data_IF_719765511735
#
_entry.id   IF_719765511735
#
_cell.length_a   1.000
_cell.length_b   1.000
_cell.length_c   1.000
_cell.angle_alpha   90.00
_cell.angle_beta   90.00
_cell.angle_gamma   90.00
#
_symmetry.space_group_name_H-M   'P 1'
#
loop_
_entity.id
_entity.type
_entity.pdbx_description
1 polymer ?
#
# COMPACT_ATOMS: atom_id res chain seq x y z
N UNK A 1 -28.73 30.55 -12.72
CA UNK A 1 -28.76 28.81 -12.45
C UNK A 1 -29.66 28.20 -11.58
N UNK A 2 -30.18 27.01 -12.55
CA UNK A 2 -30.61 25.98 -11.33
C UNK A 2 -29.73 25.50 -10.60
N UNK A 3 -30.74 24.64 -9.83
CA UNK A 3 -29.83 23.92 -8.43
C UNK A 3 -29.42 22.53 -9.02
N UNK A 4 -29.37 22.35 -10.33
CA UNK A 4 -28.94 20.48 -11.01
C UNK A 4 -27.28 21.97 -11.59
N UNK A 5 -27.55 22.52 -12.14
CA UNK A 5 -25.93 23.38 -12.94
C UNK A 5 -25.24 23.84 -11.38
N UNK A 6 -25.88 24.64 -10.70
CA UNK A 6 -24.95 24.94 -9.38
C UNK A 6 -24.34 23.33 -8.49
N UNK A 7 -25.03 22.15 -8.57
CA UNK A 7 -24.28 21.47 -8.19
C UNK A 7 -23.36 20.74 -9.23
N UNK A 8 -23.65 21.06 -10.33
CA UNK A 8 -22.22 20.69 -11.40
C UNK A 8 -21.26 21.76 -11.65
N UNK A 9 -21.28 23.08 -11.22
CA UNK A 9 -20.45 23.88 -11.41
C UNK A 9 -19.57 23.37 -10.28
N UNK A 10 -20.18 23.26 -8.54
CA UNK A 10 -19.31 22.40 -7.27
C UNK A 10 -18.86 21.48 -7.46
N UNK A 11 -18.73 20.97 -8.79
CA UNK A 11 -17.86 19.00 -8.83
C UNK A 11 -16.12 20.12 -9.56
N UNK A 12 -16.54 21.08 -10.19
CA UNK A 12 -14.91 21.76 -10.47
C UNK A 12 -14.26 22.76 -9.40
N UNK A 13 -13.77 23.16 -10.14
CA UNK A 13 -12.86 24.64 -9.05
C UNK A 13 -13.71 25.74 -9.79
N UNK A 14 -14.12 26.52 -8.70
CA UNK A 14 -15.01 27.71 -8.75
C UNK A 14 -13.91 28.73 -7.84
N UNK A 15 -14.20 30.10 -8.62
CA UNK A 15 -13.25 31.29 -8.14
C UNK A 15 -14.30 31.52 -6.58
N UNK A 16 -13.56 32.15 -5.91
CA UNK A 16 -14.17 33.07 -4.58
C UNK A 16 -15.35 34.06 -4.59
N UNK A 17 -15.34 34.97 -6.43
CA UNK A 17 -16.65 35.61 -6.71
C UNK A 17 -17.85 34.62 -6.78
N UNK A 18 -17.71 33.55 -7.67
CA UNK A 18 -18.80 32.47 -7.53
C UNK A 18 -19.32 32.10 -6.59
N UNK A 19 -18.13 32.05 -5.27
CA UNK A 19 -18.34 31.17 -4.13
C UNK A 19 -19.22 32.58 -3.70
N UNK A 20 -18.93 33.73 -3.61
CA UNK A 20 -19.62 34.91 -2.94
C UNK A 20 -21.06 35.32 -3.60
N UNK A 21 -21.41 34.93 -4.46
CA UNK A 21 -22.57 34.51 -5.31
C UNK A 21 -23.26 33.80 -5.22
N UNK A 22 -23.27 32.38 -4.81
CA UNK A 22 -23.46 31.40 -4.79
C UNK A 22 -23.93 31.51 -2.83
N UNK A 23 -23.40 32.31 -2.20
CA UNK A 23 -23.64 32.46 -0.38
C UNK A 23 -25.01 33.33 -0.49
N UNK A 24 -24.78 34.03 -1.37
CA UNK A 24 -26.07 35.45 -1.22
C UNK A 24 -27.25 34.92 -2.06
N UNK A 25 -27.21 33.72 -2.17
CA UNK A 25 -28.51 32.90 -3.45
C UNK A 25 -29.30 32.53 -1.73
N UNK A 26 -30.67 33.37 -1.60
CA UNK A 26 -31.59 32.60 -0.73
C UNK A 26 -32.32 31.07 -0.63
N UNK A 27 -32.45 30.46 -1.86
CA UNK A 27 -32.64 28.98 -1.93
C UNK A 27 -31.85 27.86 -1.06
N UNK A 28 -32.74 27.21 -0.20
CA UNK A 28 -31.93 26.75 0.69
C UNK A 28 -31.59 25.10 -0.09
N UNK A 29 -31.83 24.88 -0.84
CA UNK A 29 -31.28 23.94 -1.69
C UNK A 29 -29.82 24.39 -2.28
N UNK A 30 -29.16 25.73 -2.53
CA UNK A 30 -28.27 26.50 -2.76
C UNK A 30 -27.00 26.32 -1.54
N UNK A 31 -28.01 26.33 -0.34
CA UNK A 31 -27.16 26.23 0.62
C UNK A 31 -26.48 25.40 1.06
N UNK A 32 -27.75 24.29 1.20
CA UNK A 32 -27.43 22.69 1.21
C UNK A 32 -25.94 22.35 0.39
N UNK A 33 -26.22 22.92 -0.45
CA UNK A 33 -24.86 22.66 -1.76
C UNK A 33 -23.91 23.18 -1.23
N UNK A 34 -23.65 24.33 -0.82
CA UNK A 34 -22.50 25.06 -0.47
C UNK A 34 -21.82 24.60 0.76
N UNK A 35 -22.53 24.38 1.80
CA UNK A 35 -22.36 23.30 2.77
C UNK A 35 -21.55 22.05 2.75
N UNK A 36 -22.06 21.73 1.90
CA UNK A 36 -21.31 20.25 1.19
C UNK A 36 -20.03 20.05 0.17
N UNK A 37 -20.23 21.89 -0.53
CA UNK A 37 -18.88 21.82 -0.93
C UNK A 37 -17.59 22.14 -0.11
N UNK A 38 -18.05 23.20 1.09
CA UNK A 38 -16.93 24.01 1.98
C UNK A 38 -16.02 22.47 2.74
N UNK A 39 -17.29 21.59 3.34
CA UNK A 39 -17.22 20.91 3.91
C UNK A 39 -15.77 19.71 2.99
N UNK A 40 -16.23 19.43 1.54
CA UNK A 40 -15.27 18.63 1.07
C UNK A 40 -13.86 19.75 0.79
N UNK A 41 -14.07 20.92 0.40
CA UNK A 41 -12.61 21.54 0.13
C UNK A 41 -11.80 21.47 1.70
N UNK A 42 -12.26 21.49 2.75
CA UNK A 42 -11.70 21.33 4.62
C UNK A 42 -11.06 20.06 3.91
N UNK A 43 -11.90 18.91 4.07
CA UNK A 43 -11.64 17.58 4.07
C UNK A 43 -9.79 17.17 3.11
N UNK A 44 -10.09 18.04 1.64
CA UNK A 44 -9.11 18.17 0.71
C UNK A 44 -7.29 18.79 1.45
N UNK A 45 -8.28 19.38 2.14
CA UNK A 45 -6.69 20.87 2.78
C UNK A 45 -6.11 20.27 3.23
N UNK A 46 -6.89 19.45 4.50
CA UNK A 46 -6.93 18.66 5.65
C UNK A 46 -5.82 17.26 5.18
N UNK A 47 -6.48 16.73 4.19
CA UNK A 47 -5.52 15.78 3.40
C UNK A 47 -4.15 15.98 2.60
N UNK A 48 -4.42 17.54 1.93
CA UNK A 48 -3.13 17.80 1.36
C UNK A 48 -1.69 18.19 2.59
N UNK A 49 -2.74 18.49 3.46
CA UNK A 49 -1.51 19.22 4.77
C UNK A 49 -1.02 17.77 5.62
N UNK A 50 -2.10 16.92 5.73
CA UNK A 50 -1.27 15.43 6.13
C UNK A 50 -0.27 15.05 5.11
N UNK A 51 -0.54 14.83 3.82
CA UNK A 51 0.07 14.55 3.07
C UNK A 51 1.79 15.13 3.16
N UNK A 52 1.78 16.41 3.30
CA UNK A 52 2.97 17.26 3.23
C UNK A 52 3.42 16.63 4.23
N UNK A 53 3.17 16.75 5.23
CA UNK A 53 3.63 16.44 6.84
C UNK A 53 4.33 14.67 6.41
N UNK A 54 4.04 13.98 5.73
CA UNK A 54 4.48 12.54 5.67
C UNK A 54 6.07 12.93 4.85
N UNK A 55 6.01 13.73 4.10
CA UNK A 55 7.39 13.92 3.60
C UNK A 55 8.59 14.57 4.70
N UNK A 56 8.57 14.45 5.90
CA UNK A 56 9.28 14.73 7.09
C UNK A 56 10.85 14.26 7.03
N UNK A 57 10.65 12.70 6.86
CA UNK A 57 11.74 12.15 6.45
C UNK A 57 12.41 12.32 5.49
N UNK A 58 11.64 12.15 4.01
CA UNK A 58 12.26 12.28 3.11
C UNK A 58 13.14 13.65 2.73
N UNK A 59 12.29 15.00 3.35
CA UNK A 59 12.81 16.08 2.83
C UNK A 59 14.52 16.08 3.65
N UNK A 60 14.55 15.67 4.90
CA UNK A 60 15.76 15.43 5.57
C UNK A 60 16.69 14.56 4.42
N UNK A 61 16.90 13.90 3.31
CA UNK A 61 17.33 13.39 2.58
C UNK A 61 17.46 14.39 1.87
N UNK A 62 16.45 14.66 0.86
CA UNK A 62 16.16 15.89 -0.19
C UNK A 62 17.60 17.33 0.06
N UNK A 63 16.61 17.34 1.33
CA UNK A 63 17.80 18.67 1.40
C UNK A 63 19.58 18.46 1.52
N UNK A 64 19.93 17.24 1.22
CA UNK A 64 21.13 16.61 1.56
C UNK A 64 21.43 16.28 -0.21
N UNK A 65 20.45 16.69 -1.03
CA UNK A 65 20.58 16.28 -2.79
C UNK A 65 20.81 14.43 -2.59
N UNK A 66 20.02 13.94 -1.88
CA UNK A 66 20.15 12.16 -1.51
C UNK A 66 19.22 11.53 -2.06
N UNK A 67 19.02 10.58 -2.49
CA UNK A 67 17.78 9.71 -2.75
C UNK A 67 17.46 8.74 -1.48
N UNK A 68 16.06 8.69 -1.00
CA UNK A 68 15.91 7.91 -0.36
C UNK A 68 14.95 6.70 -0.69
N UNK A 69 14.90 5.69 -0.02
CA UNK A 69 13.89 4.38 -0.52
C UNK A 69 12.80 4.46 0.60
N UNK A 70 11.90 4.39 0.52
CA UNK A 70 10.83 3.64 1.32
C UNK A 70 10.76 2.16 1.07
N UNK A 71 10.66 1.15 1.95
CA UNK A 71 10.51 -0.23 2.10
C UNK A 71 9.28 -0.89 3.15
N UNK A 72 8.34 -1.46 2.29
CA UNK A 72 7.28 -2.31 3.35
C UNK A 72 7.16 -3.25 2.72
N UNK A 73 6.35 -4.52 3.65
CA UNK A 73 6.02 -6.18 3.16
C UNK A 73 4.57 -6.06 3.32
N UNK A 74 4.23 -7.27 2.63
CA UNK A 74 2.97 -7.84 2.86
C UNK A 74 3.07 -9.24 2.91
N UNK A 75 2.32 -9.89 3.59
CA UNK A 75 2.16 -11.03 3.65
C UNK A 75 2.79 -12.45 4.41
N UNK A 76 3.44 -11.94 5.41
CA UNK A 76 3.75 -12.53 6.42
C UNK A 76 3.11 -13.17 7.06
N UNK A 77 2.17 -13.42 8.11
CA UNK A 77 0.91 -13.67 8.92
C UNK A 77 -0.15 -15.09 7.28
N UNK A 78 0.25 -14.56 6.37
CA UNK A 78 -1.04 -16.02 5.62
C UNK A 78 -0.33 -17.53 5.79
N UNK A 79 -1.38 -17.99 5.96
CA UNK A 79 -0.95 -19.49 5.22
C UNK A 79 -0.56 -19.81 4.58
N UNK A 80 -0.94 -19.73 3.45
CA UNK A 80 -0.56 -19.69 1.79
C UNK A 80 0.18 -18.41 0.98
N UNK A 81 1.14 -18.94 0.12
CA UNK A 81 1.38 -17.78 -0.62
C UNK A 81 2.44 -16.75 -0.49
N UNK A 82 3.47 -16.31 -1.12
CA UNK A 82 5.02 -15.71 -0.48
C UNK A 82 4.50 -14.40 0.13
N UNK A 83 5.82 -14.08 0.67
CA UNK A 83 6.05 -12.79 1.61
C UNK A 83 6.65 -11.61 0.19
N UNK A 84 5.99 -10.63 -0.16
CA UNK A 84 6.47 -9.52 -0.48
C UNK A 84 6.62 -8.31 -0.09
N UNK A 85 7.51 -7.33 -0.41
CA UNK A 85 8.30 -6.63 -0.20
C UNK A 85 8.01 -5.46 -1.31
N UNK A 86 8.20 -4.11 -1.55
CA UNK A 86 8.51 -2.99 -2.39
C UNK A 86 9.50 -2.32 -1.68
N UNK A 87 10.37 -1.54 -2.55
CA UNK A 87 10.79 -0.27 -2.51
C UNK A 87 10.69 0.64 -3.51
N UNK A 88 10.56 2.03 -3.22
CA UNK A 88 10.05 2.45 -3.91
C UNK A 88 10.93 4.10 -3.47
N UNK A 89 11.35 5.33 -4.38
CA UNK A 89 12.38 5.82 -4.21
C UNK A 89 10.84 7.03 -5.27
N UNK A 90 10.70 8.39 -4.22
CA UNK A 90 10.27 9.24 -4.48
C UNK A 90 10.97 10.27 -4.67
N UNK A 91 10.44 11.29 -5.66
CA UNK A 91 11.19 12.99 -5.36
C UNK A 91 10.18 13.33 -4.70
N UNK A 92 10.55 15.21 -4.68
CA UNK A 92 9.95 16.07 -4.37
C UNK A 92 8.61 16.61 -5.12
N UNK A 93 8.69 16.15 -6.33
CA UNK A 93 7.24 16.47 -7.16
C UNK A 93 6.17 15.48 -7.05
N UNK A 94 6.43 14.26 -6.30
CA UNK A 94 5.65 13.33 -5.90
C UNK A 94 4.30 14.09 -5.26
N UNK A 95 2.79 13.84 -6.10
CA UNK A 95 1.97 14.80 -5.40
C UNK A 95 0.82 13.83 -5.29
N UNK A 96 0.87 12.09 -5.39
CA UNK A 96 -0.12 11.37 -5.14
C UNK A 96 -0.68 11.86 -3.94
N UNK A 97 -1.70 12.29 -3.56
CA UNK A 97 -2.23 13.19 -2.27
C UNK A 97 -3.70 12.19 -1.63
N UNK A 98 -3.71 10.83 -2.42
CA UNK A 98 -4.52 9.64 -2.22
C UNK A 98 -3.50 8.07 -1.57
N UNK A 99 -2.49 8.67 -2.41
CA UNK A 99 -1.16 7.90 -0.94
C UNK A 99 -1.25 7.60 0.48
N UNK A 100 -1.29 6.66 1.23
CA UNK A 100 -1.72 6.36 2.49
C UNK A 100 -1.52 4.68 2.96
N UNK A 101 -1.31 4.71 3.85
CA UNK A 101 -1.14 3.34 4.68
C UNK A 101 -2.01 2.26 3.79
N UNK A 102 -1.76 1.02 3.00
CA UNK A 102 -2.30 0.50 2.17
C UNK A 102 -3.59 -0.50 2.74
N UNK A 103 -3.49 -0.49 4.44
CA UNK A 103 -4.72 -0.85 5.25
C UNK A 103 -5.63 -0.05 4.99
N UNK A 104 -5.78 0.92 5.00
CA UNK A 104 -6.89 2.15 5.60
C UNK A 104 -7.43 2.34 3.54
N UNK A 105 -7.03 2.05 2.53
CA UNK A 105 -7.34 2.06 1.61
C UNK A 105 -8.05 0.69 1.07
N UNK A 106 -9.46 1.13 0.30
CA UNK A 106 -9.68 0.18 -0.21
C UNK A 106 -9.30 -0.86 -1.41
N UNK A 107 -9.75 -2.20 -1.64
CA UNK A 107 -8.78 -2.47 -3.32
C UNK A 107 -8.94 -1.83 -4.35
N UNK A 108 -10.17 -1.50 -4.61
CA UNK A 108 -10.32 -0.26 -6.05
C UNK A 108 -9.36 0.90 -5.81
N UNK A 109 -9.15 1.56 -4.72
CA UNK A 109 -8.62 2.86 -4.47
C UNK A 109 -6.95 2.51 -4.61
N UNK A 110 -6.20 1.20 -3.75
CA UNK A 110 -5.29 0.75 -4.32
C UNK A 110 -5.08 0.57 -5.54
N UNK A 111 -6.07 -0.24 -6.16
CA UNK A 111 -5.56 -0.42 -7.81
C UNK A 111 -5.49 0.76 -8.67
N UNK A 112 -6.63 1.50 -8.56
CA UNK A 112 -6.36 2.92 -9.29
C UNK A 112 -4.97 2.97 -8.59
N UNK A 113 -4.52 3.60 -7.66
CA UNK A 113 -3.09 4.34 -7.21
C UNK A 113 -1.48 3.64 -7.72
N UNK A 114 -1.72 1.99 -7.88
CA UNK A 114 -0.95 1.43 -8.30
C UNK A 114 -0.08 1.68 -9.71
N UNK A 115 -0.90 2.24 -10.47
CA UNK A 115 -0.02 2.55 -12.12
C UNK A 115 0.29 3.48 -12.05
N UNK A 116 -0.23 5.09 -11.21
CA UNK A 116 0.13 6.04 -10.78
C UNK A 116 1.61 6.32 -10.11
N UNK A 117 1.40 5.67 -8.92
CA UNK A 117 2.92 4.83 -8.26
C UNK A 117 4.13 5.04 -9.16
N UNK A 118 3.73 3.41 -10.20
CA UNK A 118 4.83 3.18 -11.00
C UNK A 118 5.21 3.99 -12.04
N UNK A 119 4.09 5.29 -12.13
CA UNK A 119 4.46 6.17 -12.92
C UNK A 119 5.15 7.26 -12.63
N UNK A 120 4.74 7.78 -11.32
CA UNK A 120 5.29 8.93 -10.77
C UNK A 120 6.78 8.77 -10.20
N UNK A 121 6.68 7.20 -9.22
CA UNK A 121 8.16 6.72 -8.92
C UNK A 121 9.23 7.18 -9.46
N UNK A 122 10.63 7.74 -8.98
CA UNK A 122 11.94 7.98 -9.47
C UNK A 122 12.37 5.93 -10.11
N UNK A 123 12.16 5.28 -9.20
CA UNK A 123 12.42 4.08 -8.87
C UNK A 123 10.94 3.16 -8.35
N UNK A 124 10.93 1.59 -8.79
CA UNK A 124 10.09 1.15 -7.99
C UNK A 124 11.28 -0.63 -8.12
N UNK A 125 11.19 -1.27 -6.98
CA UNK A 125 11.27 -2.39 -6.66
C UNK A 125 11.13 -3.45 -6.23
N UNK A 126 10.97 -5.16 -6.45
CA UNK A 126 10.21 -5.55 -5.97
C UNK A 126 10.69 -7.12 -5.42
N UNK A 127 10.30 -7.36 -3.88
CA UNK A 127 11.40 -8.81 -3.57
C UNK A 127 10.08 -9.58 -3.25
N UNK A 128 10.25 -10.82 -3.89
CA UNK A 128 9.41 -12.32 -3.35
C UNK A 128 10.33 -13.60 -2.60
N UNK A 129 9.77 -13.82 -1.75
CA UNK A 129 10.12 -15.00 -1.32
C UNK A 129 9.21 -16.13 -1.12
N UNK A 130 9.20 -17.22 -1.78
CA UNK A 130 8.62 -18.62 -2.00
C UNK A 130 8.11 -19.11 -0.50
N UNK A 131 6.68 -19.73 -0.86
CA UNK A 131 6.83 -20.36 0.72
C UNK A 131 7.55 -21.48 1.39
N UNK A 132 8.44 -21.72 -0.01
CA UNK A 132 9.33 -22.69 0.40
C UNK A 132 10.75 -22.13 0.81
N UNK A 133 11.02 -20.79 0.65
CA UNK A 133 12.21 -20.24 1.41
C UNK A 133 11.81 -19.86 2.50
N UNK A 134 10.34 -19.33 3.08
CA UNK A 134 9.72 -18.96 4.19
C UNK A 134 9.88 -20.53 5.58
N UNK A 135 9.23 -21.56 4.51
CA UNK A 135 9.84 -22.79 5.55
C UNK A 135 11.30 -23.44 5.89
N UNK A 136 12.19 -23.04 4.72
CA UNK A 136 13.48 -22.67 5.01
C UNK A 136 14.19 -22.15 6.01
N UNK A 137 13.80 -21.19 5.92
CA UNK A 137 14.87 -19.79 7.03
C UNK A 137 13.70 -19.21 7.97
N UNK A 138 12.47 -19.16 8.13
CA UNK A 138 11.64 -18.62 8.81
C UNK A 138 11.17 -17.33 7.82
N UNK A 139 9.80 -16.65 8.62
CA UNK A 139 9.21 -15.56 8.13
C UNK A 139 9.89 -13.95 7.94
N UNK A 140 11.00 -14.31 9.32
CA UNK A 140 11.65 -12.96 9.73
C UNK A 140 12.61 -12.63 8.78
N UNK A 141 13.46 -13.88 8.62
CA UNK A 141 15.00 -14.20 7.64
C UNK A 141 14.30 -14.16 6.13
N UNK A 142 12.74 -15.01 5.80
CA UNK A 142 12.33 -14.38 4.19
C UNK A 142 12.19 -13.63 4.08
N UNK A 143 11.33 -12.58 4.91
CA UNK A 143 11.36 -10.95 5.20
C UNK A 143 12.24 -10.05 4.72
N UNK A 144 13.23 -10.07 5.57
CA UNK A 144 14.75 -9.18 5.35
C UNK A 144 15.16 -9.46 3.73
N UNK A 145 15.18 -10.91 3.62
CA UNK A 145 16.07 -11.22 2.41
C UNK A 145 14.97 -11.08 1.22
N UNK A 146 13.90 -10.77 0.90
CA UNK A 146 12.47 -9.77 0.40
C UNK A 146 12.66 -8.39 0.01
N UNK A 147 13.34 -7.55 1.25
CA UNK A 147 13.95 -6.41 1.36
C UNK A 147 14.81 -6.24 0.99
N UNK A 148 15.46 -6.98 0.68
CA UNK A 148 17.21 -6.71 0.36
C UNK A 148 17.25 -6.84 -1.19
N UNK A 149 16.13 -7.81 -1.59
CA UNK A 149 15.94 -8.14 -2.99
C UNK A 149 15.50 -7.04 -3.63
N UNK A 150 13.76 -6.22 -3.23
CA UNK A 150 13.14 -5.43 -3.94
C UNK A 150 14.28 -4.25 -3.68
N UNK A 151 14.87 -3.34 -2.77
CA UNK A 151 16.20 -2.88 -2.74
C UNK A 151 17.41 -3.00 -3.92
N UNK A 152 18.07 -3.96 -3.98
CA UNK A 152 18.76 -4.02 -5.11
C UNK A 152 17.78 -4.22 -6.64
N UNK A 153 16.77 -4.70 -6.54
CA UNK A 153 15.87 -4.37 -7.96
C UNK A 153 15.75 -2.84 -8.43
N UNK A 154 16.19 -1.86 -7.60
CA UNK A 154 15.96 -0.29 -8.31
C UNK A 154 16.91 -0.56 -9.22
N UNK A 155 16.15 0.63 -10.49
CA UNK A 155 17.06 0.81 -11.27
C UNK A 155 17.68 1.72 -10.94
N UNK A 156 17.26 2.63 -10.06
CA UNK A 156 18.47 3.68 -9.37
C UNK A 156 18.89 3.57 -7.85
N UNK A 157 19.74 3.74 -7.60
CA UNK A 157 20.35 3.20 -6.65
C UNK A 157 20.25 4.49 -5.30
N UNK A 158 19.52 4.08 -4.21
CA UNK A 158 19.36 5.26 -2.92
C UNK A 158 20.95 4.93 -1.95
N UNK A 159 20.67 6.35 -1.83
CA UNK A 159 21.74 6.78 -0.78
C UNK A 159 21.37 6.03 0.81
N UNK A 160 19.80 6.46 1.14
CA UNK A 160 19.35 5.77 2.39
C UNK A 160 18.38 5.13 1.93
N UNK A 161 17.78 4.15 3.12
CA UNK A 161 16.29 3.68 3.11
C UNK A 161 15.44 4.40 4.64
N UNK A 162 14.17 4.27 4.46
CA UNK A 162 13.22 4.02 4.95
C UNK A 162 12.39 3.09 5.36
N UNK A 163 12.52 2.21 6.38
CA UNK A 163 11.84 0.94 6.70
C UNK A 163 11.06 0.49 7.71
N UNK A 164 9.52 -0.08 7.35
CA UNK A 164 9.06 0.13 8.32
C UNK A 164 9.32 -1.03 8.72
N UNK A 165 9.60 -0.87 10.21
CA UNK A 165 9.78 -1.44 11.74
C UNK A 165 10.82 -2.68 11.52
N UNK A 166 11.74 -2.95 10.76
CA UNK A 166 12.55 -3.89 10.34
C UNK A 166 14.02 -3.57 9.93
N UNK A 167 15.08 -4.23 10.27
CA UNK A 167 16.40 -4.05 9.26
C UNK A 167 16.31 -4.81 8.31
N UNK A 168 16.97 -3.54 6.44
CA UNK A 168 17.16 -4.64 5.84
C UNK A 168 18.74 -5.12 5.34
N UNK A 169 18.96 -6.54 4.80
CA UNK A 169 20.33 -6.95 4.92
C UNK A 169 21.55 -6.38 3.98
N UNK A 170 21.66 -4.51 3.86
CA UNK A 170 22.23 -4.02 3.17
C UNK A 170 23.02 -3.21 3.14
N UNK A 171 24.41 -2.70 2.81
CA UNK A 171 24.99 -1.81 3.37
C UNK A 171 24.42 -0.60 2.70
N UNK A 172 23.61 0.29 3.89
CA UNK A 172 22.88 1.61 3.07
C UNK A 172 22.25 2.12 4.45
N UNK A 173 22.66 3.01 4.79
CA UNK A 173 21.74 3.70 6.33
C UNK A 173 20.77 3.36 5.90
N UNK A 174 20.24 3.23 7.21
CA UNK A 174 18.73 3.10 7.18
C UNK A 174 18.11 3.83 8.57
N UNK A 175 16.74 4.35 8.28
CA UNK A 175 15.89 4.88 9.48
C UNK A 175 14.81 3.90 9.34
N UNK A 176 14.56 3.08 10.93
CA UNK A 176 13.80 2.20 11.08
C UNK A 176 12.20 3.25 11.54
N UNK A 177 11.11 3.09 10.96
CA UNK A 177 9.87 3.56 11.46
C UNK A 177 8.55 2.77 12.05
N UNK A 178 8.56 2.75 13.24
CA UNK A 178 7.26 1.74 13.75
C UNK A 178 6.12 2.58 13.04
N UNK A 179 5.25 1.48 12.44
CA UNK A 179 4.07 2.61 10.99
C UNK A 179 4.72 3.89 10.49
N UNK A 180 5.75 3.23 9.22
CA UNK A 180 6.50 3.98 8.91
C UNK A 180 5.32 4.19 7.90
N UNK A 181 4.65 3.10 6.91
CA UNK A 181 3.27 3.31 6.56
C UNK A 181 2.29 4.60 6.61
N UNK A 182 2.02 5.11 7.61
CA UNK A 182 1.47 6.59 8.20
C UNK A 182 2.53 7.49 8.54
N UNK A 183 3.74 7.82 8.13
CA UNK A 183 4.78 8.61 8.72
C UNK A 183 5.59 8.84 7.52
N UNK A 184 5.67 7.97 6.13
CA UNK A 184 6.42 8.36 4.80
C UNK A 184 5.66 8.07 3.54
N UNK A 185 5.67 9.34 2.62
CA UNK A 185 5.33 8.35 1.33
C UNK A 185 5.66 7.58 0.66
N UNK A 186 7.42 7.48 0.66
CA UNK A 186 7.77 6.63 0.15
C UNK A 186 7.59 5.23 0.75
N UNK A 187 7.17 4.90 2.11
CA UNK A 187 6.89 3.87 2.57
C UNK A 187 5.31 3.58 2.61
N UNK A 188 4.35 4.26 2.45
CA UNK A 188 3.30 4.28 1.71
C UNK A 188 3.11 3.71 0.90
N UNK A 189 3.93 4.30 -0.34
CA UNK A 189 3.63 3.86 -1.95
C UNK A 189 4.23 2.67 -1.84
N UNK A 190 5.29 2.25 -1.40
CA UNK A 190 6.06 0.66 -0.95
C UNK A 190 4.59 -0.04 -0.51
N UNK A 191 4.16 0.02 0.71
CA UNK A 191 2.83 -0.71 0.99
C UNK A 191 1.95 -1.62 -0.21
N UNK A 192 1.32 0.09 -0.84
CA UNK A 192 0.34 0.04 -1.92
C UNK A 192 0.89 -0.96 -2.99
N UNK A 193 1.95 -0.69 -3.73
CA UNK A 193 2.73 -1.71 -4.43
C UNK A 193 3.30 -3.02 -3.81
N UNK A 194 3.63 -3.60 -3.16
CA UNK A 194 3.71 -4.60 -2.61
C UNK A 194 2.47 -5.01 -2.20
N UNK A 195 0.90 -4.32 -1.97
CA UNK A 195 -0.20 -4.77 -1.31
C UNK A 195 -0.45 -5.29 -3.00
N UNK A 196 -0.98 -4.43 -3.73
CA UNK A 196 -1.04 -4.79 -5.17
C UNK A 196 -0.66 -6.03 -5.81
N UNK A 197 0.47 -5.97 -6.16
CA UNK A 197 1.11 -6.67 -6.22
C UNK A 197 1.16 -8.49 -5.90
N UNK A 198 1.27 -8.57 -4.39
CA UNK A 198 0.95 -9.63 -3.63
C UNK A 198 -0.71 -10.22 -4.10
N UNK A 199 -1.49 -9.63 -4.11
CA UNK A 199 -3.04 -9.41 -4.12
C UNK A 199 -2.70 -10.41 -5.52
N UNK A 200 -2.61 -9.58 -6.57
CA UNK A 200 -2.51 -9.98 -8.24
C UNK A 200 -2.06 -11.16 -8.28
N UNK A 201 -1.07 -11.83 -7.65
CA UNK A 201 -0.54 -13.10 -7.35
C UNK A 201 -1.48 -14.25 -6.54
N UNK A 202 -1.59 -13.53 -5.74
CA UNK A 202 -3.32 -14.57 -5.24
C UNK A 202 -4.36 -14.97 -6.06
N UNK A 203 -4.77 -14.26 -6.73
CA UNK A 203 -6.05 -14.13 -7.86
C UNK A 203 -5.14 -15.07 -8.58
N UNK A 204 -4.17 -15.48 -9.05
CA UNK A 204 -3.56 -16.18 -9.64
C UNK A 204 -3.21 -17.44 -9.58
N UNK A 205 -2.75 -17.50 -8.08
CA UNK A 205 -3.19 -18.79 -7.74
C UNK A 205 -4.27 -18.98 -7.18
N UNK A 206 -4.94 -18.85 -7.36
CA UNK A 206 -6.70 -18.89 -7.29
C UNK A 206 -7.28 -19.73 -8.36
N UNK A 207 -6.85 -18.88 -10.05
CA UNK A 207 -7.22 -20.19 -11.05
C UNK A 207 -6.99 -21.38 -10.97
N UNK A 208 -5.30 -21.87 -10.09
CA UNK A 208 -5.12 -22.90 -10.02
C UNK A 208 -5.75 -23.77 -9.16
N UNK A 209 -5.89 -23.35 -7.92
CA UNK A 209 -6.45 -23.80 -6.47
C UNK A 209 -7.80 -23.21 -6.12
N UNK A 210 -8.87 -22.97 -6.93
CA UNK A 210 -9.54 -22.29 -6.40
C UNK A 210 -10.78 -22.92 -5.28
N UNK A 211 -10.38 -23.71 -4.88
CA UNK A 211 -11.26 -24.99 -3.48
C UNK A 211 -10.90 -23.67 -2.62
N UNK A 212 -9.99 -23.18 -2.41
CA UNK A 212 -9.28 -21.75 -1.45
C UNK A 212 -9.92 -20.51 -0.72
N UNK A 213 -10.23 -20.06 -2.22
CA UNK A 213 -10.52 -18.61 -2.15
C UNK A 213 -9.68 -17.55 -2.18
N UNK A 214 -8.97 -17.83 -2.76
CA UNK A 214 -7.71 -16.76 -2.13
C UNK A 214 -7.92 -15.33 -2.29
N UNK A 215 -8.69 -15.15 -3.76
CA UNK A 215 -9.46 -14.01 -3.57
C UNK A 215 -10.16 -12.76 -2.43
N UNK A 216 -10.71 -13.48 -1.74
CA UNK A 216 -11.20 -13.52 -0.29
C UNK A 216 -10.38 -13.09 0.39
N UNK A 217 -9.71 -14.09 1.10
CA UNK A 217 -8.89 -14.55 2.05
C UNK A 217 -7.20 -13.94 1.63
N UNK A 218 -6.73 -14.07 0.51
CA UNK A 218 -5.19 -13.41 0.04
C UNK A 218 -4.40 -14.38 0.95
N UNK A 219 -4.85 -15.78 1.32
CA UNK A 219 -4.38 -16.71 1.52
C UNK A 219 -4.19 -16.63 3.60
N UNK A 220 -4.68 -15.86 4.29
CA UNK A 220 -4.95 -15.87 5.54
C UNK A 220 -5.79 -17.06 6.20
N UNK A 221 -5.51 -17.38 7.14
CA UNK A 221 -6.54 -18.46 7.86
C UNK A 221 -8.14 -18.16 8.23
N UNK A 222 -8.81 -17.76 7.25
CA UNK A 222 -10.14 -17.72 7.47
C UNK A 222 -10.75 -19.11 7.77
N UNK A 223 -12.22 -18.49 8.16
CA UNK A 223 -12.46 -19.95 8.43
C UNK A 223 -13.13 -21.18 7.15
N UNK A 224 -13.23 -20.32 5.69
CA UNK A 224 -13.36 -20.70 4.76
C UNK A 224 -11.73 -21.54 4.37
N UNK A 225 -11.09 -20.60 4.55
CA UNK A 225 -9.61 -21.40 3.99
C UNK A 225 -9.27 -22.63 4.74
N UNK A 226 -9.54 -22.04 6.31
CA UNK A 226 -9.18 -23.59 7.12
C UNK A 226 -10.20 -24.65 7.08
N UNK A 227 -11.30 -24.20 6.62
CA UNK A 227 -11.59 -25.81 5.84
C UNK A 227 -12.12 -26.24 4.47
N UNK A 228 -11.51 -25.52 4.18
CA UNK A 228 -10.76 -25.62 2.79
C UNK A 228 -9.49 -27.04 2.83
N UNK A 229 -8.94 -26.17 3.79
CA UNK A 229 -7.21 -26.70 3.89
C UNK A 229 -7.83 -28.57 4.50
N UNK A 230 -8.81 -28.16 5.69
CA UNK A 230 -9.19 -29.59 6.16
C UNK A 230 -9.60 -30.57 5.23
N UNK A 231 -10.64 -30.00 4.20
CA UNK A 231 -11.20 -30.84 3.13
C UNK A 231 -10.40 -31.42 1.88
N UNK A 232 -9.68 -30.54 1.85
CA UNK A 232 -8.39 -30.74 0.47
C UNK A 232 -7.08 -30.96 0.63
N UNK A 233 -6.62 -30.86 1.60
CA UNK A 233 -5.32 -30.77 2.35
C UNK A 233 -4.49 -29.47 1.69
N UNK A 234 -3.17 -29.23 1.79
CA UNK A 234 -2.05 -28.34 1.76
C UNK A 234 -1.90 -28.46 0.20
N UNK A 235 -1.63 -27.66 -0.14
CA UNK A 235 -1.30 -27.50 -1.84
C UNK A 235 0.36 -26.86 -1.94
N UNK A 236 1.40 -26.81 -2.98
CA UNK A 236 2.91 -26.85 -2.89
C UNK A 236 2.79 -24.88 -2.37
N UNK A 237 1.51 -23.92 -2.36
CA UNK A 237 1.98 -22.46 -1.93
C UNK A 237 1.67 -22.60 -0.33
N UNK A 238 1.14 -23.81 0.29
CA UNK A 238 1.22 -23.28 1.64
C UNK A 238 2.09 -23.38 2.38
N UNK A 239 2.62 -22.91 3.94
CA UNK A 239 3.30 -23.06 4.44
C UNK A 239 3.67 -23.95 5.67
N UNK A 240 4.38 -24.77 5.45
CA UNK A 240 4.79 -26.35 6.17
C UNK A 240 4.75 -25.94 7.04
N UNK A 241 5.59 -24.66 7.91
CA UNK A 241 5.88 -24.57 9.13
C UNK A 241 4.71 -23.53 9.89
N UNK A 242 3.56 -23.40 9.06
CA UNK A 242 2.93 -22.51 9.68
C UNK A 242 1.81 -23.32 10.40
N UNK A 243 1.22 -23.24 11.61
CA UNK A 243 -0.18 -23.85 12.08
C UNK A 243 -1.50 -23.20 11.23
N UNK A 244 -2.36 -23.71 10.82
CA UNK A 244 -2.75 -25.14 11.05
C UNK A 244 -1.94 -26.45 9.82
N UNK A 245 -1.32 -25.29 9.12
CA UNK A 245 -0.30 -26.08 8.00
C UNK A 245 0.28 -27.21 8.55
N UNK A 246 1.08 -27.11 9.35
CA UNK A 246 2.29 -28.16 10.29
C UNK A 246 1.58 -29.26 10.72
N UNK A 247 0.17 -28.94 11.08
CA UNK A 247 -0.39 -30.69 11.26
C UNK A 247 -0.30 -31.22 10.45
N UNK A 248 -0.34 -31.19 9.32
CA UNK A 248 -0.22 -31.98 7.94
C UNK A 248 0.78 -33.19 7.64
N UNK A 249 1.64 -32.29 8.28
CA UNK A 249 3.31 -32.69 7.83
C UNK A 249 3.97 -33.20 9.73
N UNK A 250 3.17 -33.28 10.19
CA UNK A 250 3.98 -33.94 11.87
C UNK A 250 3.20 -35.54 12.24
N UNK A 251 2.52 -35.77 11.29
CA UNK A 251 1.57 -36.79 11.78
C UNK A 251 2.50 -37.87 10.96
N UNK A 252 3.96 -38.05 10.46
CA UNK A 252 4.58 -39.07 10.61
C UNK A 252 5.91 -39.46 11.52
#
# INVERSE_FOLDING_TARGET
MTIKEIKELLKQDITEEQITELENDPRSGVQKLLVSYRKRQEKLLEKKQAFGKRFAYEKEFWAKNQLVAGVDEVGRGPLAGPVVTAAVIIDHDFDLIDVNDSKKLTPERRLKLYPKILEEAVSVGIGVKSPQVIDQINIYEADRQAMAQAVRALDVKPDALLVDAMDVPVDLPQVKLIKGDAKSNSIAAASIVAKVFRDKLMDDYDKIYPQYGFPNNAGYGTKEHIAALKKYGPTPIHRKTFAPVSDFFEKN
#
